data_IF_953589002995
#
_entry.id   IF_953589002995
#
_cell.length_a   1.000
_cell.length_b   1.000
_cell.length_c   1.000
_cell.angle_alpha   90.00
_cell.angle_beta   90.00
_cell.angle_gamma   90.00
#
_symmetry.space_group_name_H-M   'P 1'
#
loop_
_entity.id
_entity.type
_entity.pdbx_description
1 polymer ?
#
# COMPACT_ATOMS: atom_id res chain seq x y z
N UNK A 1 -8.56 -2.20 -28.69
CA UNK A 1 -8.52 -3.12 -27.88
C UNK A 1 -9.11 -4.00 -27.82
N UNK A 2 -8.36 -5.57 -27.76
CA UNK A 2 -8.62 -6.77 -28.26
C UNK A 2 -9.45 -6.96 -26.75
N UNK A 3 -10.52 -7.54 -26.54
CA UNK A 3 -11.58 -7.82 -25.41
C UNK A 3 -11.19 -9.48 -25.66
N UNK A 4 -10.96 -9.73 -24.31
CA UNK A 4 -10.64 -11.61 -23.84
C UNK A 4 -11.67 -11.44 -22.93
N UNK A 5 -12.04 -13.35 -23.06
CA UNK A 5 -12.84 -13.87 -22.10
C UNK A 5 -12.25 -13.66 -20.37
N UNK A 6 -11.36 -13.74 -20.25
CA UNK A 6 -10.58 -14.03 -19.08
C UNK A 6 -10.49 -12.26 -18.48
N UNK A 7 -10.53 -11.32 -19.57
CA UNK A 7 -10.51 -9.72 -19.51
C UNK A 7 -11.65 -9.54 -18.92
N UNK A 8 -13.21 -9.89 -19.53
CA UNK A 8 -14.41 -9.51 -19.38
C UNK A 8 -14.99 -10.10 -17.99
N UNK A 9 -14.40 -11.40 -17.94
CA UNK A 9 -14.77 -11.63 -16.46
C UNK A 9 -13.90 -11.10 -15.18
N UNK A 10 -12.94 -10.65 -15.15
CA UNK A 10 -12.48 -9.57 -14.21
C UNK A 10 -12.81 -8.54 -13.83
N UNK A 11 -13.55 -7.82 -15.57
CA UNK A 11 -14.21 -6.89 -15.63
C UNK A 11 -15.57 -7.25 -14.38
N UNK A 12 -15.99 -8.36 -14.69
CA UNK A 12 -17.60 -8.46 -14.17
C UNK A 12 -17.47 -8.44 -12.91
N UNK A 13 -16.17 -9.63 -12.26
CA UNK A 13 -16.01 -9.49 -10.56
C UNK A 13 -15.79 -7.95 -10.33
N UNK A 14 -14.61 -7.35 -11.08
CA UNK A 14 -14.27 -5.99 -10.39
C UNK A 14 -15.38 -5.20 -10.09
N UNK A 15 -15.98 -4.76 -10.99
CA UNK A 15 -16.97 -3.86 -10.81
C UNK A 15 -18.43 -4.22 -11.43
N UNK A 16 -18.49 -5.58 -11.35
CA UNK A 16 -20.35 -6.04 -10.95
C UNK A 16 -20.99 -5.79 -12.78
N UNK A 17 -22.55 -5.98 -12.26
CA UNK A 17 -22.94 -6.72 -13.47
C UNK A 17 -23.55 -5.33 -14.85
N UNK A 18 -22.86 -4.02 -13.82
CA UNK A 18 -23.21 -2.64 -14.66
C UNK A 18 -22.74 -2.79 -15.61
N UNK A 19 -22.30 -2.16 -16.76
CA UNK A 19 -21.77 -1.60 -18.00
C UNK A 19 -21.32 -0.19 -18.04
N UNK A 20 -21.67 0.83 -17.37
CA UNK A 20 -21.34 1.77 -16.89
C UNK A 20 -20.04 2.18 -15.75
N UNK A 21 -20.49 1.22 -15.23
CA UNK A 21 -19.22 1.33 -13.76
C UNK A 21 -17.90 0.42 -14.55
N UNK A 22 -17.98 0.09 -15.67
CA UNK A 22 -16.68 -0.23 -16.18
C UNK A 22 -15.64 0.29 -16.74
N UNK A 23 -14.30 0.41 -16.83
CA UNK A 23 -13.55 1.63 -17.50
C UNK A 23 -13.90 2.44 -18.82
N UNK A 24 -13.71 3.72 -18.69
CA UNK A 24 -14.37 3.91 -20.76
C UNK A 24 -13.60 3.16 -22.00
N UNK A 25 -12.39 3.37 -21.55
CA UNK A 25 -11.26 2.68 -22.19
C UNK A 25 -11.55 1.29 -22.92
N UNK A 26 -12.25 0.35 -22.05
CA UNK A 26 -12.74 -0.52 -22.14
C UNK A 26 -14.15 -1.27 -22.38
N UNK A 27 -15.16 -0.40 -21.95
CA UNK A 27 -16.54 -0.53 -22.22
C UNK A 27 -16.91 -1.31 -23.16
N UNK A 28 -16.95 -0.26 -24.35
CA UNK A 28 -17.18 -0.45 -25.67
C UNK A 28 -16.55 -2.01 -26.25
N UNK A 29 -15.72 -1.95 -26.03
CA UNK A 29 -15.00 -3.54 -26.17
C UNK A 29 -15.57 -4.68 -25.33
N UNK A 30 -15.78 -4.93 -24.24
CA UNK A 30 -16.36 -5.40 -22.91
C UNK A 30 -17.91 -5.64 -23.84
N UNK A 31 -18.91 -4.46 -24.07
CA UNK A 31 -20.15 -4.74 -24.02
C UNK A 31 -20.36 -5.32 -25.64
N UNK A 32 -19.80 -5.07 -26.85
CA UNK A 32 -18.99 -5.71 -28.17
C UNK A 32 -19.02 -7.12 -28.25
N UNK A 33 -17.98 -7.43 -26.99
CA UNK A 33 -17.35 -8.95 -26.23
C UNK A 33 -18.69 -9.96 -25.51
N UNK A 34 -19.21 -9.07 -24.88
CA UNK A 34 -20.41 -9.87 -23.99
C UNK A 34 -21.41 -9.74 -24.90
N UNK A 35 -21.91 -9.39 -25.76
CA UNK A 35 -23.19 -9.50 -27.09
C UNK A 35 -23.08 -10.68 -27.90
N UNK A 36 -21.31 -10.85 -28.56
CA UNK A 36 -21.18 -11.71 -28.76
C UNK A 36 -21.24 -13.14 -28.62
N UNK A 37 -21.30 -13.24 -27.25
CA UNK A 37 -20.93 -14.53 -26.26
C UNK A 37 -21.54 -14.56 -25.01
N UNK A 38 -23.28 -13.94 -25.20
CA UNK A 38 -23.90 -13.57 -23.97
C UNK A 38 -23.97 -15.16 -23.36
N UNK A 39 -24.33 -16.02 -23.53
CA UNK A 39 -24.45 -17.14 -22.80
C UNK A 39 -23.26 -17.70 -22.57
N UNK A 40 -21.92 -17.26 -22.25
CA UNK A 40 -20.96 -17.78 -21.70
C UNK A 40 -21.03 -16.67 -20.56
N UNK A 41 -21.29 -15.67 -20.46
CA UNK A 41 -20.95 -15.13 -19.20
C UNK A 41 -22.41 -14.74 -18.30
N UNK A 42 -23.51 -15.66 -18.92
CA UNK A 42 -24.94 -15.43 -18.31
C UNK A 42 -24.75 -15.84 -16.73
N UNK A 43 -24.09 -16.80 -16.10
CA UNK A 43 -23.88 -17.14 -15.06
C UNK A 43 -23.26 -15.86 -13.90
N UNK A 44 -21.33 -15.68 -14.45
CA UNK A 44 -21.02 -14.71 -14.07
C UNK A 44 -21.82 -13.24 -13.46
N UNK A 45 -22.71 -12.56 -14.74
CA UNK A 45 -23.15 -11.79 -14.55
C UNK A 45 -24.71 -11.52 -13.52
N UNK A 46 -25.20 -13.15 -13.92
CA UNK A 46 -25.96 -13.54 -12.23
C UNK A 46 -25.57 -13.40 -10.88
N UNK A 47 -24.77 -13.87 -11.10
CA UNK A 47 -23.54 -14.00 -9.80
C UNK A 47 -23.78 -12.50 -9.40
N UNK A 48 -23.15 -11.84 -10.11
CA UNK A 48 -22.58 -9.97 -9.89
C UNK A 48 -23.97 -9.23 -9.48
N UNK A 49 -24.84 -9.27 -10.26
CA UNK A 49 -26.75 -9.12 -9.81
C UNK A 49 -26.84 -9.28 -8.51
N UNK A 50 -26.94 -10.69 -8.13
CA UNK A 50 -26.98 -11.34 -6.74
C UNK A 50 -26.62 -10.94 -5.78
N UNK A 51 -25.47 -10.32 -5.98
CA UNK A 51 -24.53 -9.45 -4.96
C UNK A 51 -24.90 -8.14 -5.01
N UNK A 52 -25.04 -7.71 -6.11
CA UNK A 52 -25.23 -6.23 -6.25
C UNK A 52 -26.65 -5.61 -5.35
N UNK A 53 -27.97 -6.96 -5.41
CA UNK A 53 -29.06 -6.70 -4.66
C UNK A 53 -28.94 -6.93 -3.49
N UNK A 54 -28.11 -8.13 -3.28
CA UNK A 54 -27.82 -7.88 -1.44
C UNK A 54 -27.27 -6.39 -1.28
N UNK A 55 -26.38 -6.05 -1.83
CA UNK A 55 -25.80 -5.08 -1.14
C UNK A 55 -26.98 -3.61 -1.25
N UNK A 56 -27.88 -3.52 -2.33
CA UNK A 56 -29.10 -2.56 -2.40
C UNK A 56 -29.59 -3.05 -1.64
N UNK A 57 -30.53 -4.38 -1.41
CA UNK A 57 -31.16 -4.71 0.39
C UNK A 57 -30.43 -3.94 1.39
N UNK A 58 -29.57 -4.16 2.13
CA UNK A 58 -28.90 -3.50 3.09
C UNK A 58 -29.45 -1.79 3.41
N UNK A 59 -29.63 -1.87 4.64
CA UNK A 59 -30.71 -0.41 5.01
C UNK A 59 -28.90 0.40 5.61
N UNK A 60 -28.72 0.86 4.73
CA UNK A 60 -27.34 1.79 5.49
C UNK A 60 -28.02 3.42 6.16
N UNK A 61 -27.99 2.43 7.27
CA UNK A 61 -28.54 3.94 8.48
C UNK A 61 -27.72 5.05 8.13
N UNK A 62 -29.21 6.68 7.86
CA UNK A 62 -28.30 7.75 8.02
C UNK A 62 -27.14 8.43 8.40
N UNK A 63 -26.40 9.32 7.83
CA UNK A 63 -25.20 10.01 8.37
C UNK A 63 -26.06 11.13 9.56
N UNK A 64 -25.32 10.97 10.97
CA UNK A 64 -26.06 11.56 12.00
C UNK A 64 -25.81 13.05 11.51
N UNK A 65 -26.70 14.00 12.11
CA UNK A 65 -26.54 15.19 11.64
C UNK A 65 -25.16 15.96 12.35
N UNK A 66 -24.59 16.79 11.39
CA UNK A 66 -23.35 17.35 11.86
C UNK A 66 -21.94 16.25 11.46
N UNK A 67 -22.19 14.89 11.16
CA UNK A 67 -21.12 13.84 11.05
C UNK A 67 -20.10 14.84 10.41
N UNK A 68 -20.41 15.52 9.50
CA UNK A 68 -19.56 16.33 8.60
C UNK A 68 -18.80 17.25 8.70
N UNK A 69 -19.41 18.08 9.23
CA UNK A 69 -18.39 19.41 10.43
C UNK A 69 -17.71 18.78 11.24
N UNK A 70 -18.16 17.55 12.54
CA UNK A 70 -17.33 16.87 13.17
C UNK A 70 -15.86 16.27 12.75
N UNK A 71 -16.30 15.41 11.33
CA UNK A 71 -14.93 15.16 10.57
C UNK A 71 -13.89 16.13 10.04
N UNK A 72 -14.58 17.00 9.81
CA UNK A 72 -13.96 18.92 9.13
C UNK A 72 -13.07 19.48 10.51
N UNK A 73 -13.59 19.65 11.75
CA UNK A 73 -12.84 19.81 12.38
C UNK A 73 -11.76 18.72 13.35
N UNK A 74 -11.79 17.34 13.06
CA UNK A 74 -10.31 16.69 13.48
C UNK A 74 -9.92 16.58 12.42
N UNK A 75 -10.66 16.68 11.08
CA UNK A 75 -9.11 16.77 9.72
C UNK A 75 -8.18 17.69 10.52
N UNK A 76 -6.72 16.78 10.04
CA UNK A 76 -5.49 17.25 10.59
C UNK A 76 -5.21 18.63 9.70
N UNK A 77 -4.99 19.14 10.21
CA UNK A 77 -5.36 20.75 9.20
C UNK A 77 -3.48 20.78 8.42
N UNK A 78 -3.74 20.28 7.52
CA UNK A 78 -2.38 20.75 6.91
C UNK A 78 -1.38 21.91 7.26
N UNK A 79 -0.80 21.66 7.98
CA UNK A 79 0.30 22.26 8.94
C UNK A 79 0.57 23.11 7.69
N UNK A 80 0.26 24.59 7.43
CA UNK A 80 0.21 25.95 6.52
C UNK A 80 1.72 25.95 7.01
N UNK A 81 2.61 26.02 5.95
CA UNK A 81 3.78 26.20 5.66
C UNK A 81 4.06 27.60 6.16
N UNK A 82 4.05 27.91 7.59
CA UNK A 82 4.60 29.11 8.44
C UNK A 82 5.82 29.41 8.17
N UNK A 83 5.95 30.62 7.79
CA UNK A 83 7.61 30.86 6.89
C UNK A 83 8.73 30.95 8.17
N UNK A 84 9.09 29.71 8.14
CA UNK A 84 10.06 29.52 8.74
C UNK A 84 11.49 29.56 7.77
N UNK A 85 12.61 29.87 8.09
CA UNK A 85 13.35 30.11 7.05
C UNK A 85 13.81 28.85 6.69
N UNK A 86 14.07 27.63 7.15
CA UNK A 86 13.64 26.63 6.78
C UNK A 86 13.08 26.37 5.37
N UNK A 87 11.96 26.37 5.80
CA UNK A 87 10.74 26.63 4.37
C UNK A 87 11.26 26.87 3.12
N UNK A 88 11.84 28.49 3.43
CA UNK A 88 12.47 29.03 2.29
C UNK A 88 14.33 29.05 1.97
N UNK A 89 14.64 28.26 2.67
CA UNK A 89 15.65 27.05 2.21
C UNK A 89 15.29 26.11 1.26
N UNK A 90 14.01 25.56 1.49
CA UNK A 90 13.68 24.21 0.55
C UNK A 90 12.85 24.58 -0.75
N UNK A 91 12.53 25.79 -0.56
CA UNK A 91 11.92 26.72 -2.09
C UNK A 91 13.54 26.89 -2.58
N UNK A 92 14.50 27.54 -2.02
CA UNK A 92 15.69 27.36 -2.72
C UNK A 92 16.62 26.42 -3.53
N UNK A 93 16.69 25.15 -2.94
CA UNK A 93 17.01 24.36 -3.38
C UNK A 93 16.22 23.58 -3.93
N UNK A 94 14.64 23.21 -4.12
CA UNK A 94 13.92 22.54 -4.63
C UNK A 94 12.62 23.39 -5.39
N UNK A 95 12.96 24.50 -6.59
CA UNK A 95 12.20 25.38 -7.11
C UNK A 95 10.92 24.94 -7.86
N UNK A 96 10.69 23.67 -8.27
CA UNK A 96 10.26 23.13 -9.01
C UNK A 96 9.03 22.19 -7.96
N UNK A 97 9.21 22.53 -6.85
CA UNK A 97 8.06 22.34 -5.67
C UNK A 97 7.93 20.67 -5.64
N UNK A 98 7.55 19.92 -4.49
CA UNK A 98 7.63 18.80 -3.98
C UNK A 98 7.00 17.29 -5.50
N UNK A 99 7.64 17.89 -6.36
CA UNK A 99 6.55 16.76 -7.65
C UNK A 99 7.61 15.37 -7.42
N UNK A 100 7.93 15.13 -6.45
CA UNK A 100 7.89 13.73 -6.16
C UNK A 100 6.92 12.83 -5.46
N UNK A 101 6.30 11.84 -6.02
CA UNK A 101 5.71 10.89 -6.25
C UNK A 101 5.39 10.50 -4.58
N UNK A 102 4.40 11.19 -3.39
CA UNK A 102 4.60 10.61 -2.18
C UNK A 102 3.46 9.72 -2.48
N UNK A 103 3.00 9.20 -2.98
CA UNK A 103 2.36 7.87 -3.12
C UNK A 103 3.36 6.32 -3.10
N UNK A 104 4.36 6.78 -3.88
CA UNK A 104 5.24 5.68 -4.29
C UNK A 104 6.01 5.68 -2.18
N UNK A 105 6.59 6.01 -1.55
CA UNK A 105 7.32 5.95 -0.52
C UNK A 105 5.56 5.66 0.33
N UNK A 106 4.87 6.28 0.42
CA UNK A 106 3.49 5.63 1.40
C UNK A 106 3.29 4.04 1.22
N UNK A 107 3.12 3.63 -0.38
CA UNK A 107 3.02 2.53 -0.66
C UNK A 107 3.96 1.13 -0.29
N UNK A 108 5.44 2.02 -0.36
CA UNK A 108 6.82 1.10 0.22
C UNK A 108 6.51 0.70 1.91
N UNK A 109 6.23 1.90 2.34
CA UNK A 109 5.86 1.56 4.14
C UNK A 109 4.63 0.86 4.17
N UNK A 110 3.87 1.01 3.59
CA UNK A 110 2.12 0.22 3.63
C UNK A 110 2.45 -1.28 3.67
N UNK A 111 3.47 -1.49 2.36
CA UNK A 111 3.70 -2.78 2.14
C UNK A 111 5.29 -3.51 3.29
N UNK A 112 5.77 -2.72 3.24
CA UNK A 112 6.92 -3.21 4.02
C UNK A 112 6.21 -3.19 5.46
N UNK A 113 5.44 -2.69 6.37
CA UNK A 113 4.65 -3.01 7.22
C UNK A 113 3.79 -3.79 7.22
N UNK A 114 2.66 -4.50 6.07
CA UNK A 114 2.07 -5.46 6.05
C UNK A 114 3.18 -6.84 5.92
N UNK A 115 4.94 -6.43 5.23
CA UNK A 115 5.31 -8.13 5.24
C UNK A 115 5.74 -8.21 6.66
N UNK A 116 6.00 -7.56 7.08
CA UNK A 116 6.62 -7.36 8.41
C UNK A 116 5.65 -7.98 9.68
N UNK A 117 4.49 -7.22 9.19
CA UNK A 117 3.31 -7.82 10.32
C UNK A 117 3.29 -9.40 10.12
N UNK A 118 2.95 -9.92 8.48
CA UNK A 118 2.57 -11.52 8.30
C UNK A 118 3.75 -12.00 8.44
N UNK A 119 5.06 -11.20 8.13
CA UNK A 119 6.61 -12.22 7.74
C UNK A 119 7.16 -12.45 9.23
N UNK A 120 6.71 -11.87 10.54
CA UNK A 120 7.61 -11.76 11.39
C UNK A 120 7.78 -13.27 11.86
N UNK A 121 9.13 -13.58 11.68
CA UNK A 121 10.04 -14.97 12.35
C UNK A 121 9.74 -14.67 13.72
N UNK A 122 8.90 -15.73 14.39
CA UNK A 122 8.45 -16.44 15.87
C UNK A 122 10.28 -16.24 16.03
N UNK A 123 11.09 -15.58 17.07
CA UNK A 123 11.92 -15.69 17.65
C UNK A 123 13.24 -14.83 17.05
N UNK A 124 13.50 -13.71 17.76
CA UNK A 124 14.89 -13.37 17.41
C UNK A 124 15.48 -14.49 17.94
N UNK A 125 16.53 -14.97 17.26
CA UNK A 125 17.69 -16.24 17.66
C UNK A 125 18.51 -14.56 18.10
N UNK A 126 19.38 -14.71 19.59
CA UNK A 126 19.88 -14.22 19.44
C UNK A 126 21.59 -14.59 19.32
N UNK A 127 21.57 -15.42 18.40
CA UNK A 127 23.20 -15.90 18.02
C UNK A 127 23.30 -14.99 16.61
N UNK A 128 22.32 -14.12 16.00
CA UNK A 128 23.11 -13.27 15.09
C UNK A 128 23.80 -12.17 15.67
N UNK A 129 23.45 -11.27 16.92
CA UNK A 129 24.33 -10.54 17.17
C UNK A 129 25.30 -10.49 18.05
N UNK A 130 25.85 -12.18 18.73
CA UNK A 130 27.08 -12.40 19.15
C UNK A 130 28.00 -12.74 17.96
N UNK A 131 27.23 -13.06 16.81
CA UNK A 131 28.22 -13.37 15.33
C UNK A 131 28.69 -11.81 14.75
N UNK A 132 28.03 -10.96 14.69
CA UNK A 132 28.21 -10.15 14.40
C UNK A 132 29.41 -9.39 15.64
N UNK A 133 29.14 -9.18 16.93
CA UNK A 133 29.97 -9.02 17.59
C UNK A 133 31.52 -9.09 17.55
N UNK A 134 31.44 -10.41 17.55
CA UNK A 134 32.90 -11.38 17.72
C UNK A 134 33.85 -11.05 16.06
N UNK A 135 33.07 -11.15 14.99
CA UNK A 135 33.88 -10.30 13.99
C UNK A 135 34.19 -8.84 13.81
N UNK A 136 33.31 -8.00 14.77
CA UNK A 136 33.50 -6.82 14.68
C UNK A 136 34.73 -6.54 15.83
N UNK A 137 35.07 -7.08 17.21
CA UNK A 137 35.52 -7.68 18.13
C UNK A 137 37.20 -7.83 17.31
N UNK A 138 37.16 -8.76 16.51
CA UNK A 138 38.02 -9.78 15.92
C UNK A 138 38.52 -8.74 14.68
N UNK A 139 37.92 -8.05 13.69
CA UNK A 139 38.37 -7.02 13.03
C UNK A 139 39.00 -5.47 13.19
N UNK A 140 38.33 -5.36 14.49
CA UNK A 140 39.26 -3.79 15.36
C UNK A 140 40.39 -4.24 15.95
N UNK A 141 41.17 -5.54 15.59
CA UNK A 141 42.19 -6.02 16.76
C UNK A 141 42.00 -6.46 18.07
N UNK A 142 41.17 -6.23 18.57
CA UNK A 142 40.89 -6.17 20.40
C UNK A 142 41.10 -7.70 20.71
N UNK A 143 40.78 -8.28 19.72
CA UNK A 143 41.42 -10.08 20.07
C UNK A 143 42.61 -10.60 20.68
N UNK A 144 43.41 -9.90 20.41
CA UNK A 144 44.87 -9.50 20.05
C UNK A 144 45.02 -9.10 21.68
N UNK A 145 44.33 -8.16 22.00
CA UNK A 145 44.96 -7.15 23.59
C UNK A 145 44.80 -8.16 24.45
N UNK A 146 44.30 -9.01 24.91
CA UNK A 146 44.35 -9.84 25.90
C UNK A 146 45.08 -11.40 26.07
N UNK A 147 46.11 -11.64 24.45
CA UNK A 147 47.18 -12.37 24.71
C UNK A 147 48.23 -11.80 24.94
N UNK A 148 47.92 -10.03 24.39
CA UNK A 148 49.17 -9.24 24.65
C UNK A 148 49.23 -8.79 26.22
N UNK A 149 48.28 -9.03 27.32
CA UNK A 149 48.29 -8.18 28.65
C UNK A 149 48.60 -9.65 29.74
N UNK A 150 48.44 -10.74 29.07
CA UNK A 150 48.94 -11.77 29.81
C UNK A 150 50.13 -12.34 29.71
N UNK A 151 50.74 -12.20 28.27
CA UNK A 151 52.61 -12.29 28.10
C UNK A 151 52.99 -11.17 28.78
N UNK A 152 52.37 -9.91 29.42
CA UNK A 152 53.10 -8.74 30.13
C UNK A 152 52.99 -8.87 31.95
N UNK A 153 52.10 -9.96 32.34
CA UNK A 153 51.60 -10.06 33.29
C UNK A 153 52.59 -11.28 34.02
N UNK A 154 53.27 -12.10 33.60
CA UNK A 154 54.22 -13.32 34.00
C UNK A 154 55.45 -13.22 34.22
#
# INVERSE_FOLDING_TARGET
>A
MMMTDDRLHALIAAFGADPTAWPEEERAAAEAHLAAHTDRFAAALEEARALDLAFAATDIPDAPAGLAARILAEAPQAARPGASWAGRLGDILFPNGLRWPAGATAAALVMGLTAGVFTAPATADDGYQTVSEDLVYGALGYGGFDAYVEEVSG
#
